data_IF_310125529867
#
_entry.id   IF_310125529867
#
_cell.length_a   1.000
_cell.length_b   1.000
_cell.length_c   1.000
_cell.angle_alpha   90.00
_cell.angle_beta   90.00
_cell.angle_gamma   90.00
#
_symmetry.space_group_name_H-M   'P 1'
#
loop_
_entity.id
_entity.type
_entity.pdbx_description
1 polymer ?
#
# COMPACT_ATOMS: atom_id res chain seq x y z
N UNK A 1 -0.01 -25.97 11.72
CA UNK A 1 1.36 -26.50 11.51
C UNK A 1 1.01 -27.49 10.34
N UNK A 2 1.51 -26.54 8.82
CA UNK A 2 1.17 -27.04 7.40
C UNK A 2 2.75 -26.55 6.55
N UNK A 3 3.58 -27.59 6.88
CA UNK A 3 4.93 -27.46 6.38
C UNK A 3 5.02 -26.85 4.63
N UNK A 4 5.56 -26.07 5.01
CA UNK A 4 5.99 -25.50 3.70
C UNK A 4 6.82 -26.56 2.79
N UNK A 5 6.93 -27.34 2.45
CA UNK A 5 7.52 -28.63 1.85
C UNK A 5 7.35 -28.57 0.59
N UNK A 6 8.24 -27.46 0.10
CA UNK A 6 8.68 -27.67 -1.56
C UNK A 6 9.45 -28.60 -1.56
N UNK A 7 9.33 -29.50 -2.34
CA UNK A 7 10.42 -30.92 -2.81
C UNK A 7 10.81 -30.21 -3.77
N UNK A 8 12.42 -29.34 -3.72
CA UNK A 8 13.55 -29.15 -4.46
C UNK A 8 14.17 -30.68 -4.85
N UNK A 9 14.24 -30.88 -5.60
CA UNK A 9 15.60 -32.25 -6.22
C UNK A 9 16.71 -32.33 -5.03
N UNK A 10 17.13 -33.53 -4.66
CA UNK A 10 18.07 -33.31 -3.47
C UNK A 10 19.28 -33.38 -3.92
N UNK A 11 19.73 -32.66 -5.20
CA UNK A 11 21.48 -32.49 -6.02
C UNK A 11 22.00 -31.04 -5.37
N UNK A 12 21.16 -30.39 -4.95
CA UNK A 12 21.40 -28.90 -4.84
C UNK A 12 21.54 -29.08 -2.98
N UNK A 13 22.49 -28.31 -2.54
CA UNK A 13 23.25 -28.48 -1.01
C UNK A 13 21.92 -28.01 -0.36
N UNK A 14 21.37 -28.51 0.40
CA UNK A 14 20.63 -27.68 1.87
C UNK A 14 20.63 -26.30 1.98
N UNK A 15 19.86 -25.64 1.92
CA UNK A 15 19.14 -24.43 1.76
C UNK A 15 17.51 -24.66 2.19
N UNK A 16 17.68 -24.54 3.70
CA UNK A 16 16.11 -25.17 4.75
C UNK A 16 15.13 -23.70 4.46
N UNK A 17 15.52 -22.18 3.89
CA UNK A 17 14.87 -21.32 3.81
C UNK A 17 14.45 -20.81 2.66
N UNK A 18 13.14 -21.14 2.16
CA UNK A 18 12.76 -19.97 1.03
C UNK A 18 13.12 -18.98 1.01
N UNK A 19 14.11 -18.03 0.06
CA UNK A 19 13.99 -17.03 -0.78
C UNK A 19 13.11 -16.24 -2.31
N UNK A 20 13.20 -15.16 -1.09
CA UNK A 20 12.51 -14.08 -3.12
C UNK A 20 12.84 -12.95 -2.88
N UNK A 21 13.22 -12.77 -4.50
CA UNK A 21 13.61 -11.02 -4.74
C UNK A 21 12.03 -10.42 -5.17
N UNK A 22 11.73 -9.92 -4.21
CA UNK A 22 10.55 -8.72 -4.57
C UNK A 22 11.07 -7.84 -5.75
N UNK A 23 10.08 -7.37 -6.42
CA UNK A 23 10.31 -5.67 -7.28
C UNK A 23 8.85 -4.83 -7.28
N UNK A 24 9.20 -3.63 -6.87
CA UNK A 24 8.51 -2.54 -6.71
C UNK A 24 8.84 -1.56 -7.89
N UNK A 25 7.73 -1.14 -9.07
CA UNK A 25 7.64 0.11 -9.26
C UNK A 25 6.41 0.58 -9.92
N UNK A 26 5.75 0.26 -9.77
CA UNK A 26 3.73 0.78 -9.63
C UNK A 26 3.80 2.15 -10.21
N UNK A 27 4.34 2.84 -8.60
CA UNK A 27 4.05 4.50 -9.10
C UNK A 27 5.70 5.24 -8.75
N UNK A 28 6.14 5.67 -7.44
CA UNK A 28 7.04 6.68 -7.56
C UNK A 28 8.13 6.07 -6.89
N UNK A 29 8.31 5.12 -6.48
CA UNK A 29 8.99 4.34 -5.42
C UNK A 29 9.93 3.16 -6.51
N UNK A 30 11.12 3.23 -6.62
CA UNK A 30 11.75 1.74 -7.46
C UNK A 30 11.94 1.02 -6.09
N UNK A 31 12.08 -0.03 -6.22
CA UNK A 31 12.54 -0.96 -4.74
C UNK A 31 12.64 -2.67 -5.34
N UNK A 32 13.65 -2.84 -4.84
CA UNK A 32 14.62 -4.23 -4.63
C UNK A 32 14.55 -4.88 -3.50
N UNK A 33 13.86 -5.56 -3.25
CA UNK A 33 14.14 -6.72 -1.98
C UNK A 33 14.73 -8.39 -1.71
N UNK A 34 14.90 -8.68 -1.02
CA UNK A 34 15.00 -10.03 -0.86
C UNK A 34 14.40 -10.63 0.75
N UNK A 35 13.56 -11.37 0.95
CA UNK A 35 12.98 -11.91 1.75
C UNK A 35 13.08 -13.25 1.94
N UNK A 36 13.17 -13.91 3.35
CA UNK A 36 13.39 -15.20 3.89
C UNK A 36 11.91 -15.79 4.36
N UNK A 37 11.72 -16.91 4.10
CA UNK A 37 10.63 -17.64 4.66
C UNK A 37 9.94 -17.36 6.05
N UNK A 38 11.31 -17.04 6.57
CA UNK A 38 11.15 -16.36 8.30
C UNK A 38 11.05 -15.29 8.82
N UNK A 39 10.40 -14.66 7.87
CA UNK A 39 10.04 -13.31 7.72
C UNK A 39 10.99 -11.56 7.43
N UNK A 40 12.52 -12.35 7.67
CA UNK A 40 13.60 -11.81 7.58
C UNK A 40 13.70 -10.80 6.30
N UNK A 41 14.01 -9.54 6.44
CA UNK A 41 14.77 -8.76 5.63
C UNK A 41 15.71 -9.06 4.75
N UNK A 42 16.24 -9.58 4.32
CA UNK A 42 17.46 -10.11 4.05
C UNK A 42 18.36 -9.07 3.76
N UNK A 43 17.56 -8.17 2.47
CA UNK A 43 18.51 -6.96 2.09
C UNK A 43 17.15 -6.35 1.49
N UNK A 44 17.72 -4.96 1.82
CA UNK A 44 16.69 -4.02 0.63
C UNK A 44 16.91 -2.36 0.20
N UNK A 45 16.79 -2.42 -1.14
CA UNK A 45 16.97 -0.89 -1.24
C UNK A 45 15.62 -0.11 -1.84
N UNK A 46 15.71 0.74 -1.54
CA UNK A 46 14.66 1.87 -2.11
C UNK A 46 14.76 3.25 -2.48
N UNK A 47 14.21 3.66 -3.69
CA UNK A 47 14.84 4.91 -3.95
C UNK A 47 13.27 5.47 -4.56
N UNK A 48 13.29 6.84 -3.89
CA UNK A 48 12.13 7.36 -3.91
C UNK A 48 12.33 8.27 -4.91
N UNK A 49 11.39 8.58 -5.67
CA UNK A 49 11.50 10.19 -6.86
C UNK A 49 10.95 10.89 -6.88
N UNK A 50 10.34 11.48 -5.05
CA UNK A 50 9.97 12.90 -4.69
C UNK A 50 10.69 13.99 -5.38
N UNK A 51 12.27 13.83 -5.28
CA UNK A 51 12.96 15.16 -6.22
C UNK A 51 12.76 15.37 -7.28
N UNK A 52 12.65 14.27 -8.42
CA UNK A 52 11.96 14.19 -9.84
C UNK A 52 10.68 14.97 -9.74
N UNK A 53 10.00 14.31 -8.51
CA UNK A 53 8.16 15.16 -8.79
C UNK A 53 7.80 16.31 -8.37
N UNK A 54 8.63 16.90 -7.63
CA UNK A 54 8.53 17.90 -6.40
C UNK A 54 8.43 19.29 -7.34
N UNK A 55 8.92 19.29 -8.62
CA UNK A 55 8.73 20.12 -9.37
C UNK A 55 7.66 20.34 -9.93
N UNK A 56 6.57 19.48 -10.07
CA UNK A 56 5.64 19.47 -11.09
C UNK A 56 4.04 19.64 -10.13
N UNK A 57 4.86 19.09 -8.65
CA UNK A 57 3.77 19.11 -7.63
C UNK A 57 3.01 17.69 -7.69
N UNK A 58 3.51 16.68 -8.23
CA UNK A 58 2.34 15.30 -8.16
C UNK A 58 3.43 14.46 -9.26
N UNK A 59 3.15 12.85 -9.06
CA UNK A 59 3.88 12.09 -10.03
C UNK A 59 3.73 12.39 -11.58
N UNK A 60 4.70 12.53 -12.17
CA UNK A 60 4.54 13.00 -13.99
C UNK A 60 5.07 11.09 -14.27
N UNK A 61 3.97 10.17 -14.53
CA UNK A 61 4.04 8.68 -15.31
C UNK A 61 5.38 8.79 -16.30
N UNK A 62 5.90 9.60 -17.07
CA UNK A 62 6.82 9.22 -18.19
C UNK A 62 8.10 9.55 -17.17
N UNK A 63 8.34 10.40 -16.43
CA UNK A 63 9.55 10.64 -15.28
C UNK A 63 9.93 9.67 -14.71
N UNK A 64 8.75 8.84 -14.21
CA UNK A 64 8.69 7.82 -13.21
C UNK A 64 9.24 6.39 -13.79
N UNK A 65 8.73 6.01 -15.39
CA UNK A 65 9.08 5.28 -15.91
C UNK A 65 10.22 4.93 -16.33
N UNK A 66 11.20 6.51 -16.41
CA UNK A 66 12.32 6.48 -17.06
C UNK A 66 13.64 6.58 -15.83
N UNK A 67 13.15 6.93 -14.32
CA UNK A 67 13.82 6.66 -13.62
C UNK A 67 13.76 5.12 -12.98
N UNK A 68 12.80 4.44 -13.05
CA UNK A 68 12.96 3.19 -12.80
C UNK A 68 13.90 2.23 -13.72
N UNK A 69 13.76 2.60 -14.68
CA UNK A 69 14.48 1.79 -15.91
C UNK A 69 16.02 2.06 -15.59
N UNK A 70 16.39 3.30 -15.11
CA UNK A 70 17.63 3.51 -15.06
C UNK A 70 17.79 2.74 -13.43
N UNK A 71 17.28 2.66 -12.51
CA UNK A 71 17.65 2.69 -11.25
C UNK A 71 17.59 0.96 -10.74
N UNK A 72 16.44 0.58 -11.29
CA UNK A 72 16.03 -1.31 -11.12
C UNK A 72 17.19 -2.08 -11.44
N UNK A 73 17.57 -2.49 -12.17
CA UNK A 73 19.04 -3.13 -12.33
C UNK A 73 20.37 -3.22 -11.69
N UNK A 74 20.74 -1.79 -11.15
CA UNK A 74 22.12 -1.64 -10.15
C UNK A 74 21.39 -1.78 -9.10
N UNK A 75 20.14 -1.65 -8.68
CA UNK A 75 19.53 -2.14 -7.12
C UNK A 75 19.26 -3.51 -7.13
N UNK A 76 18.88 -4.02 -7.62
CA UNK A 76 18.79 -5.67 -8.07
C UNK A 76 19.97 -5.96 -7.74
N UNK A 77 20.80 -5.96 -8.27
CA UNK A 77 22.54 -6.25 -8.04
C UNK A 77 23.09 -5.67 -7.06
N UNK A 78 22.77 -4.72 -6.05
CA UNK A 78 23.32 -4.68 -5.08
C UNK A 78 22.45 -5.43 -3.94
N UNK A 79 21.45 -5.56 -4.17
CA UNK A 79 20.46 -5.93 -2.70
C UNK A 79 20.66 -8.00 -2.85
N UNK A 80 21.07 -8.37 -4.09
CA UNK A 80 21.55 -9.32 -4.14
C UNK A 80 23.26 -9.64 -3.41
N UNK A 81 24.01 -8.72 -3.92
CA UNK A 81 25.43 -8.08 -3.29
C UNK A 81 25.26 -8.46 -1.62
N UNK A 82 24.68 -7.42 -0.98
CA UNK A 82 24.01 -7.04 0.15
C UNK A 82 23.31 -8.73 1.08
N UNK A 83 22.63 -9.35 -0.08
CA UNK A 83 22.26 -10.72 0.98
C UNK A 83 23.17 -11.67 0.57
N UNK A 84 24.60 -10.88 0.11
CA UNK A 84 25.42 -12.55 -0.32
C UNK A 84 24.72 -13.71 -0.96
N UNK A 85 23.82 -13.62 -2.37
CA UNK A 85 22.92 -14.61 -2.85
C UNK A 85 22.83 -14.46 -4.13
N UNK A 86 23.12 -15.69 -5.26
CA UNK A 86 23.17 -15.85 -6.40
C UNK A 86 21.51 -15.61 -6.99
N UNK A 87 21.25 -14.97 -8.19
CA UNK A 87 20.09 -15.47 -8.77
C UNK A 87 19.67 -17.10 -8.60
N UNK A 88 20.35 -17.82 -8.71
CA UNK A 88 19.83 -19.11 -8.69
C UNK A 88 19.87 -19.94 -7.53
N UNK A 89 20.27 -19.06 -6.64
CA UNK A 89 19.59 -19.68 -5.00
C UNK A 89 18.25 -18.78 -4.67
N UNK A 90 17.55 -18.14 -5.59
CA UNK A 90 16.25 -18.24 -5.06
C UNK A 90 15.53 -18.82 -5.72
N UNK A 91 14.45 -18.85 -5.06
CA UNK A 91 13.07 -19.60 -4.68
C UNK A 91 11.86 -19.10 -5.78
N UNK A 92 12.27 -17.55 -5.98
CA UNK A 92 11.06 -17.25 -6.71
C UNK A 92 11.38 -15.57 -6.85
N UNK A 93 11.28 -14.80 -8.16
CA UNK A 93 10.88 -13.61 -8.20
C UNK A 93 9.41 -13.05 -8.70
N UNK A 94 9.32 -12.41 -7.40
CA UNK A 94 7.98 -11.93 -7.12
C UNK A 94 7.89 -10.12 -7.86
N UNK A 95 6.95 -9.78 -8.51
CA UNK A 95 7.08 -8.73 -9.29
C UNK A 95 5.69 -8.01 -9.25
N UNK A 96 5.24 -6.62 -9.00
CA UNK A 96 4.17 -5.65 -9.21
C UNK A 96 3.98 -5.56 -10.94
N UNK A 97 2.72 -6.69 -10.92
CA UNK A 97 2.46 -6.52 -12.36
C UNK A 97 1.02 -5.60 -12.68
N UNK A 98 0.38 -4.55 -10.97
CA UNK A 98 -0.46 -3.65 -11.03
C UNK A 98 -1.47 -3.69 -10.04
N UNK A 99 -2.54 -3.02 -9.74
CA UNK A 99 -2.54 -2.08 -10.20
C UNK A 99 -1.52 -0.96 -9.90
N UNK A 100 -1.44 0.26 -11.37
CA UNK A 100 0.00 1.16 -10.96
C UNK A 100 0.00 2.03 -12.28
N UNK A 101 0.94 3.09 -12.29
CA UNK A 101 1.09 3.71 -13.66
C UNK A 101 2.12 2.67 -14.58
N UNK A 102 1.26 2.30 -16.02
CA UNK A 102 1.65 1.22 -16.83
C UNK A 102 3.31 1.00 -17.48
N UNK A 103 3.85 2.09 -17.55
CA UNK A 103 5.10 2.83 -17.81
C UNK A 103 5.95 1.83 -16.84
N UNK A 104 6.08 2.36 -15.32
CA UNK A 104 6.42 1.76 -13.96
C UNK A 104 6.06 0.54 -14.11
N UNK A 105 4.98 -0.24 -13.67
CA UNK A 105 4.67 -1.53 -14.26
C UNK A 105 5.21 -2.85 -14.75
N UNK A 106 5.83 -2.17 -15.87
CA UNK A 106 6.03 -2.61 -17.35
C UNK A 106 7.33 -3.11 -16.87
N UNK A 107 8.22 -1.28 -16.56
CA UNK A 107 9.52 -1.67 -16.31
C UNK A 107 9.89 -2.76 -15.21
N UNK A 108 9.74 -2.95 -14.14
CA UNK A 108 9.64 -4.16 -12.88
C UNK A 108 9.18 -5.62 -13.36
N UNK A 109 7.92 -5.60 -14.16
CA UNK A 109 7.76 -6.70 -14.51
C UNK A 109 8.46 -7.19 -15.56
N UNK A 110 8.62 -6.89 -16.46
CA UNK A 110 9.63 -6.58 -17.26
C UNK A 110 11.16 -7.60 -17.03
N UNK A 111 11.35 -6.80 -15.87
CA UNK A 111 13.05 -7.10 -15.87
C UNK A 111 12.66 -8.45 -15.09
N UNK A 112 11.62 -8.36 -13.91
CA UNK A 112 11.49 -10.07 -13.32
C UNK A 112 10.96 -10.95 -14.14
N UNK A 113 10.34 -10.96 -15.44
CA UNK A 113 10.76 -11.89 -16.46
C UNK A 113 12.20 -12.58 -17.08
N UNK A 114 12.29 -11.24 -17.30
CA UNK A 114 13.63 -11.22 -17.78
C UNK A 114 14.90 -12.28 -16.95
N UNK A 115 14.62 -11.79 -15.82
CA UNK A 115 15.51 -12.14 -14.47
C UNK A 115 14.91 -13.77 -14.09
N UNK A 116 13.96 -14.29 -13.87
CA UNK A 116 13.38 -15.45 -13.80
C UNK A 116 13.45 -16.41 -14.85
N UNK A 117 13.37 -15.77 -16.21
CA UNK A 117 14.04 -16.85 -17.53
C UNK A 117 15.50 -16.91 -17.15
N UNK A 118 16.43 -16.13 -17.12
CA UNK A 118 18.02 -16.26 -17.05
C UNK A 118 18.08 -17.36 -15.70
N UNK A 119 17.62 -17.16 -14.85
CA UNK A 119 17.96 -18.10 -13.38
C UNK A 119 17.02 -19.15 -13.37
N UNK A 120 15.83 -19.79 -14.36
CA UNK A 120 15.25 -20.67 -14.39
C UNK A 120 14.30 -21.11 -13.14
N UNK A 121 13.85 -19.68 -12.67
CA UNK A 121 13.09 -19.73 -11.01
C UNK A 121 11.75 -19.20 -11.66
N UNK A 122 10.61 -19.38 -10.51
CA UNK A 122 9.34 -18.94 -10.39
C UNK A 122 9.40 -17.60 -10.69
N UNK A 123 8.32 -17.11 -11.81
CA UNK A 123 7.80 -15.67 -11.82
C UNK A 123 6.32 -15.69 -10.69
N UNK A 124 6.39 -14.72 -10.07
CA UNK A 124 5.27 -14.82 -9.38
C UNK A 124 4.90 -13.69 -9.35
N UNK A 125 3.64 -12.91 -10.33
CA UNK A 125 3.00 -11.72 -10.87
C UNK A 125 1.62 -10.98 -9.69
N UNK A 126 2.97 -10.33 -8.67
CA UNK A 126 1.96 -9.42 -7.80
C UNK A 126 0.79 -8.73 -7.71
N UNK A 127 -0.23 -8.57 -7.28
CA UNK A 127 -1.03 -7.57 -7.10
C UNK A 127 -0.46 -6.17 -5.98
N UNK A 128 0.11 -5.12 -6.95
CA UNK A 128 0.51 -4.44 -5.63
C UNK A 128 -0.32 -3.96 -3.81
N UNK A 129 -1.61 -3.96 -4.32
CA UNK A 129 -2.61 -3.83 -2.94
C UNK A 129 -2.55 -5.52 -2.40
N UNK A 130 -2.49 -6.65 -2.51
CA UNK A 130 -2.29 -7.54 -2.30
C UNK A 130 -1.08 -7.35 -1.32
N UNK A 131 0.08 -6.22 -2.13
CA UNK A 131 1.46 -6.76 -1.08
C UNK A 131 1.24 -6.05 0.05
N UNK A 132 0.32 -4.13 -0.18
CA UNK A 132 -0.14 -4.00 1.15
C UNK A 132 -1.03 -4.76 2.35
N UNK A 133 -1.77 -5.56 1.77
CA UNK A 133 -2.65 -6.59 2.56
C UNK A 133 -1.92 -7.31 3.10
N UNK A 134 -0.70 -7.70 2.72
CA UNK A 134 0.00 -8.86 3.26
C UNK A 134 0.76 -8.11 4.31
N UNK A 135 1.61 -7.56 3.52
CA UNK A 135 2.74 -6.83 4.33
C UNK A 135 2.73 -6.64 6.54
N UNK A 136 1.71 -6.29 6.79
CA UNK A 136 1.21 -6.77 8.26
C UNK A 136 1.48 -8.00 8.66
N UNK A 137 1.22 -8.80 7.87
CA UNK A 137 1.72 -10.50 8.04
C UNK A 137 3.53 -10.38 8.33
N UNK A 138 4.45 -9.83 7.39
CA UNK A 138 5.71 -9.83 7.67
C UNK A 138 6.47 -9.30 8.56
N UNK A 139 5.40 -8.62 9.28
CA UNK A 139 5.70 -7.57 10.51
C UNK A 139 5.21 -8.23 12.08
N UNK A 140 3.89 -9.17 11.72
CA UNK A 140 3.77 -10.19 13.15
C UNK A 140 2.88 -11.23 12.42
N UNK A 141 4.22 -11.89 12.82
CA UNK A 141 3.74 -13.54 12.70
C UNK A 141 2.10 -14.21 13.71
N UNK A 142 1.71 -13.54 14.56
CA UNK A 142 0.32 -13.79 15.02
C UNK A 142 -1.22 -13.25 14.23
N UNK A 143 -0.67 -12.32 13.47
CA UNK A 143 -1.56 -11.92 12.88
C UNK A 143 -2.10 -13.17 11.64
N UNK A 144 -3.39 -13.62 12.14
CA UNK A 144 -4.35 -14.75 11.24
C UNK A 144 -5.21 -14.20 10.67
N UNK A 145 -5.94 -14.90 9.43
CA UNK A 145 -6.90 -14.72 8.82
C UNK A 145 -8.25 -15.44 9.55
N UNK A 146 -9.52 -14.75 9.36
CA UNK A 146 -9.78 -13.30 8.89
C UNK A 146 -9.42 -12.14 9.66
N UNK A 147 -9.13 -11.19 8.80
CA UNK A 147 -8.94 -9.77 9.08
C UNK A 147 -9.63 -8.43 8.67
N UNK A 148 -10.11 -7.43 9.04
CA UNK A 148 -10.60 -6.11 8.35
C UNK A 148 -9.17 -5.26 7.92
N UNK A 149 -8.78 -4.73 6.84
CA UNK A 149 -7.31 -4.15 6.42
C UNK A 149 -8.44 -2.73 6.24
N UNK A 150 -7.83 -1.28 6.78
CA UNK A 150 -8.33 -0.24 6.09
C UNK A 150 -6.74 0.04 5.13
N UNK A 151 -7.03 -0.33 3.60
CA UNK A 151 -5.88 0.05 3.11
C UNK A 151 -6.02 1.89 2.51
N UNK A 152 -5.16 2.86 3.25
CA UNK A 152 -5.02 4.36 2.66
C UNK A 152 -3.46 4.49 2.18
N UNK A 153 -3.87 4.76 1.09
CA UNK A 153 -2.02 5.01 0.41
C UNK A 153 -2.43 6.19 -0.44
N UNK A 154 -1.95 6.81 -1.24
CA UNK A 154 -1.86 7.55 -2.35
C UNK A 154 -2.81 8.23 -3.43
N UNK A 155 -3.05 6.63 -4.01
CA UNK A 155 -4.27 6.52 -4.82
C UNK A 155 -4.79 5.90 -4.47
N UNK A 156 -5.26 5.05 -3.07
CA UNK A 156 -5.88 4.55 -2.58
C UNK A 156 -6.54 4.29 -1.36
N UNK A 157 -7.86 4.41 -1.28
CA UNK A 157 -8.52 4.21 0.29
C UNK A 157 -9.88 3.12 -0.05
N UNK A 158 -9.90 2.30 0.62
CA UNK A 158 -10.31 0.50 0.87
C UNK A 158 -10.91 0.29 1.95
N UNK A 159 -11.86 -0.01 2.50
CA UNK A 159 -12.08 -1.22 3.79
C UNK A 159 -12.21 -2.55 2.63
N UNK A 160 -11.47 -3.69 3.38
CA UNK A 160 -11.24 -4.81 2.85
C UNK A 160 -11.86 -5.95 4.02
N UNK A 161 -12.27 -7.19 4.02
CA UNK A 161 -11.91 -8.01 4.21
C UNK A 161 -11.11 -9.35 3.98
N UNK A 162 -9.79 -9.54 4.46
CA UNK A 162 -8.96 -10.71 3.95
C UNK A 162 -9.09 -11.49 4.87
N UNK A 163 -9.74 -12.66 3.99
CA UNK A 163 -10.14 -13.93 4.62
C UNK A 163 -8.92 -15.10 4.54
N UNK A 164 -8.36 -15.05 3.21
CA UNK A 164 -7.06 -15.90 3.06
C UNK A 164 -5.74 -15.09 2.00
N UNK A 165 -4.65 -15.41 1.71
CA UNK A 165 -3.93 -14.86 0.41
C UNK A 165 -4.81 -14.85 -0.76
N UNK A 166 -5.07 -14.56 -1.44
CA UNK A 166 -5.94 -14.12 -2.56
C UNK A 166 -7.58 -14.18 -2.32
N UNK A 167 -7.80 -13.79 -1.15
CA UNK A 167 -9.12 -14.01 -1.17
C UNK A 167 -9.42 -12.72 -0.68
N UNK A 168 -9.71 -11.39 -1.02
CA UNK A 168 -10.29 -10.80 -0.31
C UNK A 168 -11.68 -9.89 -1.25
N UNK A 169 -12.38 -9.00 0.13
CA UNK A 169 -14.09 -8.86 -0.18
C UNK A 169 -13.80 -7.32 0.44
N UNK A 170 -13.90 -6.52 -0.94
CA UNK A 170 -14.20 -5.16 -0.75
C UNK A 170 -15.33 -4.79 -0.41
N UNK A 171 -15.88 -4.26 0.97
CA UNK A 171 -16.46 -3.45 1.63
C UNK A 171 -16.98 -1.74 1.17
N UNK A 172 -15.69 -1.20 1.32
CA UNK A 172 -15.73 0.21 0.64
C UNK A 172 -14.85 0.71 -0.19
N UNK A 173 -14.75 1.66 -0.96
CA UNK A 173 -14.00 2.35 -1.64
C UNK A 173 -14.17 3.77 -1.62
N UNK A 174 -13.00 4.55 -2.11
CA UNK A 174 -13.36 6.69 -2.59
C UNK A 174 -14.12 6.20 -3.96
N UNK A 175 -15.04 7.14 -3.79
CA UNK A 175 -15.94 7.47 -4.90
C UNK A 175 -15.28 8.80 -5.52
N UNK A 176 -13.85 9.66 -5.30
CA UNK A 176 -13.13 10.37 -5.17
C UNK A 176 -12.07 10.49 -5.30
N UNK A 177 -11.29 11.69 -4.47
CA UNK A 177 -10.26 11.33 -4.15
C UNK A 177 -9.77 10.09 -3.10
N UNK A 178 -8.52 9.66 -3.43
CA UNK A 178 -8.37 8.79 -1.97
C UNK A 178 -7.53 9.75 -1.02
N UNK A 179 -7.55 9.20 0.72
CA UNK A 179 -7.09 9.90 1.85
C UNK A 179 -6.05 10.32 1.10
N UNK A 180 -5.08 9.68 0.66
CA UNK A 180 -3.30 10.51 0.68
C UNK A 180 -3.35 11.60 -0.20
N UNK A 181 -4.30 11.46 -1.44
CA UNK A 181 -4.52 12.62 -2.67
C UNK A 181 -4.91 13.38 -1.65
N UNK A 182 -6.11 13.09 -0.96
CA UNK A 182 -6.62 14.59 0.03
C UNK A 182 -5.68 15.47 0.86
N UNK A 183 -4.59 14.47 1.22
CA UNK A 183 -4.11 15.32 2.23
C UNK A 183 -2.52 16.03 1.43
N UNK A 184 -2.41 15.16 0.45
CA UNK A 184 -0.91 15.98 -0.85
C UNK A 184 -1.57 17.46 -1.49
N UNK A 185 -3.50 17.05 -1.93
CA UNK A 185 -3.62 18.20 -2.88
C UNK A 185 -3.83 19.90 -1.34
N UNK A 186 -4.52 19.21 -0.25
CA UNK A 186 -4.17 20.21 0.97
C UNK A 186 -3.45 20.70 1.16
N UNK A 187 -2.13 20.08 1.06
CA UNK A 187 -0.64 20.29 1.09
C UNK A 187 -0.49 21.40 0.20
N UNK A 188 -0.86 21.45 -0.95
CA UNK A 188 -0.68 22.12 -2.17
C UNK A 188 -0.97 23.68 -2.08
N UNK A 189 -2.45 23.20 -1.52
CA UNK A 189 -3.43 24.61 -1.17
C UNK A 189 -2.62 25.25 -0.18
N UNK A 190 -2.31 24.83 1.06
CA UNK A 190 -1.59 25.55 2.08
C UNK A 190 -0.01 25.85 1.53
N UNK A 191 0.15 25.63 0.75
CA UNK A 191 1.94 25.63 0.65
C UNK A 191 2.87 25.33 1.41
N UNK A 192 2.37 23.73 1.91
CA UNK A 192 3.10 23.12 2.69
C UNK A 192 4.40 22.14 2.09
N UNK A 193 4.21 22.24 0.83
CA UNK A 193 5.45 21.15 0.29
C UNK A 193 4.95 20.19 0.17
N UNK A 194 5.78 19.71 -0.01
CA UNK A 194 5.55 17.64 -0.71
C UNK A 194 6.85 16.74 0.03
N UNK A 195 6.25 15.22 0.66
CA UNK A 195 4.92 14.78 0.60
C UNK A 195 4.11 15.55 1.51
N UNK A 196 3.13 15.40 1.21
CA UNK A 196 1.85 16.56 1.78
C UNK A 196 1.43 15.92 2.82
N UNK A 197 1.01 14.73 3.24
CA UNK A 197 0.42 13.51 4.18
C UNK A 197 1.53 14.07 5.75
N UNK A 198 3.07 14.02 5.79
CA UNK A 198 3.69 14.32 6.66
C UNK A 198 3.77 16.14 6.87
N UNK A 199 3.42 16.87 5.98
CA UNK A 199 3.32 18.32 5.90
C UNK A 199 2.18 19.03 6.76
N UNK A 200 1.28 18.06 5.93
CA UNK A 200 -0.34 18.63 7.23
C UNK A 200 -0.21 18.12 8.72
N UNK A 201 0.70 17.20 8.78
CA UNK A 201 0.37 16.46 9.81
C UNK A 201 1.25 17.30 10.66
N UNK A 202 2.69 17.45 10.52
CA UNK A 202 3.12 18.63 10.89
C UNK A 202 2.74 19.82 11.25
N UNK A 203 1.92 20.52 10.89
CA UNK A 203 1.59 21.64 10.56
C UNK A 203 0.22 21.78 11.55
N UNK A 204 -0.27 21.00 11.46
CA UNK A 204 -2.07 20.66 12.17
C UNK A 204 -1.36 20.37 13.37
N UNK A 205 -0.26 20.17 14.17
CA UNK A 205 0.07 20.25 15.09
C UNK A 205 0.60 21.54 16.17
N UNK A 206 0.39 22.57 15.27
CA UNK A 206 0.31 23.84 15.42
C UNK A 206 -1.36 24.90 15.36
N UNK A 207 -2.12 24.05 14.92
CA UNK A 207 -3.32 24.12 15.03
C UNK A 207 -4.58 23.88 15.86
N UNK A 208 -5.79 24.75 15.97
CA UNK A 208 -6.85 23.99 16.62
C UNK A 208 -8.05 23.30 15.22
N UNK A 209 -8.19 22.19 15.81
CA UNK A 209 -8.89 21.26 14.85
C UNK A 209 -10.64 21.66 14.93
N UNK A 210 -10.61 22.58 15.96
CA UNK A 210 -11.87 23.04 15.84
C UNK A 210 -12.11 24.64 15.21
N UNK A 211 -11.57 25.21 15.02
CA UNK A 211 -11.38 26.61 14.35
C UNK A 211 -11.94 26.29 13.17
N UNK A 212 -12.15 26.11 12.41
CA UNK A 212 -12.37 25.70 10.74
C UNK A 212 -13.93 24.91 10.98
N UNK A 213 -14.69 24.98 10.46
CA UNK A 213 -15.88 24.29 9.90
C UNK A 213 -16.13 23.49 8.81
N UNK A 214 -15.35 22.88 8.99
CA UNK A 214 -14.93 21.44 7.28
C UNK A 214 -15.94 20.63 7.28
N UNK A 215 -16.95 20.20 6.03
CA UNK A 215 -17.23 19.11 5.96
C UNK A 215 -16.92 18.27 6.22
N UNK A 216 -17.91 17.04 6.91
CA UNK A 216 -17.35 15.61 6.83
C UNK A 216 -17.86 14.97 5.96
N UNK A 217 -17.71 14.61 4.48
CA UNK A 217 -18.63 13.78 3.51
C UNK A 217 -18.92 12.76 3.69
N UNK A 218 -20.05 11.87 3.75
CA UNK A 218 -20.37 11.03 3.49
C UNK A 218 -20.90 10.62 5.20
N UNK A 219 -20.29 11.31 5.91
CA UNK A 219 -20.78 11.09 7.73
C UNK A 219 -22.31 11.18 7.50
N UNK A 220 -22.78 9.83 8.47
CA UNK A 220 -24.07 9.74 8.50
C UNK A 220 -24.93 9.44 7.70
N UNK A 221 -24.37 9.38 6.28
CA UNK A 221 -24.87 8.25 4.76
C UNK A 221 -25.87 7.25 5.16
N UNK A 222 -25.20 5.97 5.98
CA UNK A 222 -25.27 4.82 6.15
C UNK A 222 -24.49 4.19 4.96
N UNK A 223 -24.17 4.66 3.72
CA UNK A 223 -22.98 3.91 3.11
C UNK A 223 -21.89 4.09 3.61
N UNK A 224 -20.81 2.71 3.71
CA UNK A 224 -19.51 2.71 3.99
C UNK A 224 -18.31 3.49 2.91
N UNK A 225 -18.65 3.78 1.52
CA UNK A 225 -17.74 4.45 0.84
C UNK A 225 -17.18 5.70 1.42
N UNK A 226 -16.38 6.21 0.94
CA UNK A 226 -15.77 7.27 1.11
C UNK A 226 -15.47 8.57 -0.05
N UNK A 227 -15.51 9.71 0.59
CA UNK A 227 -15.29 11.26 -0.17
C UNK A 227 -14.53 11.81 0.14
N UNK A 228 -13.73 12.87 -0.60
CA UNK A 228 -12.55 13.59 0.02
C UNK A 228 -12.48 14.61 -0.93
N UNK A 229 -13.18 14.60 -1.89
CA UNK A 229 -12.81 16.25 -3.13
C UNK A 229 -13.82 17.38 -2.47
N UNK A 230 -14.87 16.80 -1.82
CA UNK A 230 -15.97 17.84 -0.90
C UNK A 230 -15.49 18.71 -0.26
N UNK A 231 -14.49 17.73 0.91
CA UNK A 231 -13.39 18.31 1.64
C UNK A 231 -12.17 19.11 1.28
N UNK A 232 -11.82 18.99 0.14
CA UNK A 232 -10.60 19.63 -0.72
C UNK A 232 -10.82 21.15 -1.05
N UNK A 233 -12.65 20.56 -1.60
CA UNK A 233 -12.73 22.19 -2.09
C UNK A 233 -13.06 23.10 -0.88
N UNK A 234 -13.54 22.62 0.09
CA UNK A 234 -13.35 23.57 1.17
C UNK A 234 -12.97 24.36 2.36
N UNK A 235 -11.35 23.36 2.13
CA UNK A 235 -9.99 23.63 2.33
C UNK A 235 -9.75 25.06 1.43
N UNK A 236 -9.74 24.71 0.30
CA UNK A 236 -9.66 25.91 -0.40
C UNK A 236 -10.45 27.27 -0.38
N UNK A 237 -11.85 27.18 -0.21
CA UNK A 237 -12.10 28.55 0.12
C UNK A 237 -11.89 28.90 1.49
N UNK A 238 -11.56 28.10 2.95
CA UNK A 238 -11.51 28.86 3.89
C UNK A 238 -10.20 29.46 4.13
N UNK A 239 -8.79 29.01 3.12
CA UNK A 239 -7.74 29.28 3.30
C UNK A 239 -7.61 31.24 1.60
N UNK A 240 -8.39 30.95 0.59
CA UNK A 240 -8.81 31.65 0.03
C UNK A 240 -9.58 32.96 0.87
N UNK A 241 -10.58 32.78 1.83
CA UNK A 241 -11.14 33.59 2.49
C UNK A 241 -10.01 34.46 3.72
N UNK A 242 -8.71 33.95 4.08
CA UNK A 242 -7.72 34.68 4.71
C UNK A 242 -8.58 34.98 5.88
N UNK A 243 -9.75 34.30 6.70
CA UNK A 243 -10.20 34.52 8.21
C UNK A 243 -9.12 33.19 8.82
N UNK A 244 -8.55 32.22 8.42
CA UNK A 244 -7.95 31.23 9.51
C UNK A 244 -6.68 31.19 9.12
N UNK A 245 -5.97 30.68 9.97
CA UNK A 245 -5.03 30.20 9.83
C UNK A 245 -4.42 29.11 9.54
N UNK A 246 -3.34 29.11 8.47
CA UNK A 246 -2.81 27.93 7.83
C UNK A 246 -2.93 26.49 8.90
N UNK A 247 -2.80 27.01 10.17
CA UNK A 247 -2.28 25.64 11.08
C UNK A 247 -3.99 25.15 11.38
N UNK A 248 -5.02 26.31 11.63
CA UNK A 248 -6.25 25.44 11.84
C UNK A 248 -6.66 25.25 10.88
N UNK A 249 -6.08 25.54 10.07
CA UNK A 249 -7.02 25.01 8.52
C UNK A 249 -6.59 23.09 8.21
N UNK A 250 -5.08 23.20 8.59
CA UNK A 250 -4.49 22.02 8.42
C UNK A 250 -4.87 20.70 9.69
N UNK A 251 -5.20 21.62 10.90
CA UNK A 251 -5.60 20.68 11.95
C UNK A 251 -7.05 19.92 12.03
N UNK A 252 -8.35 21.39 11.34
CA UNK A 252 -9.47 20.82 11.06
C UNK A 252 -9.65 19.86 9.63
N UNK A 253 -9.08 20.01 8.86
CA UNK A 253 -8.73 19.31 7.61
C UNK A 253 -8.39 17.67 8.33
N UNK A 254 -6.90 17.75 8.91
CA UNK A 254 -6.92 16.35 9.55
C UNK A 254 -8.22 15.51 10.08
N UNK A 255 -8.55 16.20 11.42
CA UNK A 255 -9.81 16.25 12.24
C UNK A 255 -10.85 15.62 11.40
N UNK A 256 -11.32 16.41 9.98
CA UNK A 256 -12.80 16.09 9.44
C UNK A 256 -11.86 14.60 8.61
N UNK A 257 -10.96 14.59 8.12
CA UNK A 257 -10.48 13.55 7.12
C UNK A 257 -10.64 12.01 8.36
N UNK A 258 -10.35 12.44 9.49
CA UNK A 258 -10.23 11.08 10.44
C UNK A 258 -11.61 10.90 10.94
N UNK A 259 -12.18 11.83 11.29
CA UNK A 259 -14.09 11.85 11.38
C UNK A 259 -14.94 10.94 10.50
N UNK A 260 -14.14 11.16 9.17
CA UNK A 260 -15.16 10.31 8.06
C UNK A 260 -14.23 9.08 7.70
N UNK A 261 -13.23 8.85 8.07
CA UNK A 261 -12.81 7.51 8.25
C UNK A 261 -12.96 6.74 9.32
N UNK A 262 -12.85 7.07 10.57
CA UNK A 262 -13.60 6.25 11.27
C UNK A 262 -15.49 5.80 11.69
N UNK A 263 -16.26 7.26 10.90
CA UNK A 263 -17.50 6.79 10.58
C UNK A 263 -17.85 5.89 10.02
N UNK A 264 -17.08 5.96 8.51
CA UNK A 264 -17.00 4.70 7.43
C UNK A 264 -16.41 3.22 7.97
N UNK A 265 -15.32 3.34 8.23
CA UNK A 265 -14.86 1.74 9.08
C UNK A 265 -15.49 1.84 10.20
N UNK A 266 -16.67 2.21 11.14
CA UNK A 266 -17.70 1.59 12.05
C UNK A 266 -18.86 1.18 10.98
N UNK A 267 -19.19 1.48 10.08
CA UNK A 267 -20.25 0.88 8.92
C UNK A 267 -19.49 -0.57 8.64
N UNK A 268 -18.89 -0.38 8.18
CA UNK A 268 -17.80 -1.52 7.18
C UNK A 268 -17.43 -2.77 8.50
N UNK A 269 -17.68 -2.27 9.78
CA UNK A 269 -16.56 -3.39 10.62
C UNK A 269 -18.11 -4.07 10.83
N UNK A 270 -19.51 -3.23 11.63
CA UNK A 270 -20.39 -4.09 11.68
C UNK A 270 -20.83 -5.43 10.68
N UNK A 271 -20.09 -5.36 9.38
CA UNK A 271 -20.31 -6.77 8.66
C UNK A 271 -19.15 -7.67 8.75
N UNK A 272 -18.26 -7.44 9.47
CA UNK A 272 -16.78 -8.50 9.91
C UNK A 272 -16.51 -8.37 11.55
N UNK A 273 -17.36 -8.67 11.95
CA UNK A 273 -17.94 -9.66 13.76
C UNK A 273 -17.14 -10.28 14.12
N UNK A 274 -16.79 -11.07 13.36
CA UNK A 274 -16.03 -12.27 13.29
C UNK A 274 -14.61 -12.27 13.38
N UNK A 275 -14.17 -11.16 12.49
CA UNK A 275 -12.73 -10.34 12.40
C UNK A 275 -12.15 -9.63 14.07
N UNK A 276 -11.17 -10.19 14.30
CA UNK A 276 -10.82 -10.29 15.60
C UNK A 276 -9.19 -9.17 15.48
N UNK A 277 -9.39 -8.90 14.28
CA UNK A 277 -8.03 -7.64 14.36
C UNK A 277 -8.19 -6.62 12.68
N UNK A 278 -8.10 -5.53 13.66
CA UNK A 278 -8.39 -4.18 12.37
C UNK A 278 -6.87 -4.04 12.16
N UNK A 279 -6.60 -3.80 10.71
CA UNK A 279 -5.34 -3.52 10.54
C UNK A 279 -5.74 -2.12 9.47
N UNK A 280 -3.85 -1.60 9.20
CA UNK A 280 -4.04 -0.66 8.90
C UNK A 280 -2.40 -0.49 7.97
N UNK A 281 -2.49 -0.29 6.38
CA UNK A 281 -1.62 -0.63 5.83
C UNK A 281 -1.90 0.82 4.61
N UNK A 282 -0.34 0.73 4.17
CA UNK A 282 -0.55 2.01 3.27
C UNK A 282 0.33 3.38 4.07
N UNK A 283 0.67 4.69 2.35
CA UNK A 283 0.99 5.83 3.42
C UNK A 283 0.37 6.35 4.78
N UNK A 284 -0.75 6.60 4.28
CA UNK A 284 -1.44 7.49 5.34
C UNK A 284 -1.55 6.79 6.79
N UNK A 285 -1.36 5.84 6.29
CA UNK A 285 -1.16 4.83 7.95
C UNK A 285 0.16 4.89 8.75
N UNK A 286 1.26 6.24 8.69
CA UNK A 286 2.26 6.14 9.17
C UNK A 286 1.98 7.82 9.75
N UNK A 287 0.67 8.21 9.89
CA UNK A 287 0.06 9.49 10.11
C UNK A 287 -0.48 9.24 11.49
N UNK A 288 0.21 9.88 12.87
CA UNK A 288 0.63 9.27 14.40
C UNK A 288 -1.00 9.39 14.44
N UNK A 289 -1.84 11.09 14.05
CA UNK A 289 -3.36 10.84 14.38
C UNK A 289 -4.60 10.17 13.92
N UNK A 290 -4.02 9.52 12.87
CA UNK A 290 -5.23 8.74 12.38
C UNK A 290 -4.57 7.35 12.90
N UNK A 291 -3.20 7.06 13.25
CA UNK A 291 -3.22 5.77 14.23
C UNK A 291 -3.56 5.47 15.44
N UNK A 292 -4.49 6.65 16.34
CA UNK A 292 -4.30 6.85 17.49
C UNK A 292 -6.16 6.85 17.77
N UNK A 293 -6.34 7.04 16.51
CA UNK A 293 -7.68 7.59 16.18
C UNK A 293 -8.54 5.89 16.27
N UNK A 294 -7.93 5.09 14.75
CA UNK A 294 -8.00 3.75 14.41
C UNK A 294 -7.50 2.92 15.71
N UNK A 295 -7.15 3.05 16.33
CA UNK A 295 -6.60 1.95 17.64
C UNK A 295 -7.81 2.57 18.59
N UNK A 296 -8.00 3.49 18.48
CA UNK A 296 -8.97 3.91 19.47
C UNK A 296 -10.72 3.04 19.03
N UNK A 297 -10.95 3.24 18.27
CA UNK A 297 -12.07 2.40 17.51
C UNK A 297 -11.63 0.97 17.59
N UNK A 298 -10.71 0.54 17.14
CA UNK A 298 -10.23 -1.10 17.51
C UNK A 298 -10.88 -1.93 18.69
N UNK A 299 -10.43 -0.69 20.15
CA UNK A 299 -10.82 -1.25 21.29
C UNK A 299 -12.16 -0.74 21.24
N UNK A 300 -12.40 0.09 21.01
CA UNK A 300 -14.37 0.38 21.13
C UNK A 300 -14.79 -1.56 20.83
N UNK A 301 -14.22 -1.65 19.53
CA UNK A 301 -14.93 -2.91 18.87
C UNK A 301 -14.33 -4.41 19.34
N UNK A 302 -13.50 -3.92 20.62
CA UNK A 302 -13.23 -5.80 20.77
C UNK A 302 -11.58 -6.13 20.13
N UNK A 303 -11.45 -5.63 19.21
CA UNK A 303 -10.50 -6.10 18.46
C UNK A 303 -8.94 -5.30 18.34
N UNK A 304 -8.00 -6.53 18.14
CA UNK A 304 -6.45 -5.77 18.53
C UNK A 304 -6.55 -5.15 17.26
N UNK A 305 -5.06 -3.87 17.00
CA UNK A 305 -5.02 -2.72 16.26
C UNK A 305 -3.77 -3.25 15.82
N UNK A 306 -3.60 -3.50 14.55
CA UNK A 306 -2.28 -3.62 14.50
C UNK A 306 -1.33 -2.93 12.89
N UNK A 307 -0.78 -2.20 13.20
CA UNK A 307 0.25 -1.28 12.26
C UNK A 307 1.71 -1.51 11.65
N UNK A 308 1.57 -1.59 10.40
CA UNK A 308 3.43 -2.22 10.16
C UNK A 308 4.12 -1.03 10.61
N UNK A 309 5.37 -1.03 10.53
CA UNK A 309 6.36 -0.22 10.98
C UNK A 309 6.49 0.55 9.73
N UNK A 310 6.48 1.95 10.03
CA UNK A 310 6.63 2.94 9.01
C UNK A 310 6.75 2.54 7.82
N UNK A 311 8.15 1.96 7.64
CA UNK A 311 9.22 1.53 6.56
C UNK A 311 8.30 0.62 5.59
N UNK A 312 7.55 -0.27 6.66
CA UNK A 312 6.79 -1.26 5.27
C UNK A 312 5.46 -0.36 5.28
N UNK A 313 4.57 0.51 5.54
CA UNK A 313 3.96 1.09 5.17
C UNK A 313 3.25 1.74 3.99
N UNK A 314 4.58 2.34 3.43
CA UNK A 314 4.95 3.30 1.93
C UNK A 314 5.35 1.79 1.04
N UNK A 315 5.67 2.51 -0.28
CA UNK A 315 5.43 1.39 -1.36
C UNK A 315 7.03 0.93 -1.19
N UNK A 316 7.70 -0.82 -1.27
CA UNK A 316 8.48 -1.20 -0.57
C UNK A 316 8.71 -2.69 -1.59
N UNK A 317 9.39 -3.09 -1.87
CA UNK A 317 10.01 -4.33 -2.43
C UNK A 317 9.50 -5.58 -1.42
N UNK A 318 9.70 -5.48 0.18
CA UNK A 318 9.58 -6.40 0.61
C UNK A 318 8.29 -6.94 1.11
N UNK A 319 7.40 -5.82 0.70
CA UNK A 319 5.86 -6.24 0.87
C UNK A 319 5.50 -7.59 -0.58
N UNK A 320 6.37 -6.95 -1.43
CA UNK A 320 5.96 -7.77 -2.88
C UNK A 320 6.91 -9.17 -2.76
N UNK A 321 7.83 -9.20 -2.14
CA UNK A 321 8.90 -10.36 -2.07
C UNK A 321 7.71 -11.20 -0.65
N UNK A 322 7.24 -10.35 0.24
CA UNK A 322 6.46 -11.81 1.30
C UNK A 322 5.36 -11.70 0.96
N UNK A 323 4.12 -11.40 -0.21
CA UNK A 323 3.46 -11.56 -0.66
C UNK A 323 3.69 -12.63 -1.88
N UNK A 324 4.77 -13.12 -2.60
CA UNK A 324 5.42 -14.20 -2.94
C UNK A 324 5.48 -15.04 -2.35
N UNK A 325 5.77 -15.12 -0.76
CA UNK A 325 6.33 -16.17 -0.07
C UNK A 325 4.72 -16.72 -0.18
N UNK A 326 4.20 -15.81 0.73
CA UNK A 326 2.41 -16.45 1.36
C UNK A 326 1.93 -17.55 -0.49
N UNK A 327 1.96 -17.00 -1.25
CA UNK A 327 1.39 -17.31 -2.77
C UNK A 327 2.42 -18.79 -2.84
N UNK A 328 4.03 -18.87 -2.74
CA UNK A 328 4.31 -19.87 -2.82
C UNK A 328 3.70 -20.76 -2.11
N UNK A 329 3.29 -20.30 -0.58
CA UNK A 329 2.84 -21.69 0.60
C UNK A 329 1.40 -22.30 0.29
N UNK A 330 0.53 -21.75 -0.80
CA UNK A 330 -0.66 -21.87 -1.11
C UNK A 330 -0.71 -23.61 -1.75
N UNK A 331 -1.23 -23.84 -1.74
CA UNK A 331 -1.84 -25.68 -1.94
C UNK A 331 -1.78 -25.73 -3.73
N UNK A 332 -2.33 -24.86 -4.34
CA UNK A 332 -2.75 -24.39 -5.52
C UNK A 332 -1.58 -23.79 -6.58
N UNK A 333 -0.83 -23.68 -5.85
CA UNK A 333 -0.22 -21.85 -6.44
C UNK A 333 0.58 -22.87 -7.76
N UNK A 334 0.88 -22.16 -8.61
CA UNK A 334 1.00 -22.35 -9.98
C UNK A 334 2.02 -20.82 -10.16
N UNK A 335 3.17 -20.98 -10.47
CA UNK A 335 4.14 -19.53 -11.24
C UNK A 335 3.13 -19.65 -12.51
N UNK A 336 3.14 -17.67 -12.63
CA UNK A 336 2.93 -17.04 -13.38
C UNK A 336 3.76 -17.27 -14.66
N UNK A 337 2.54 -17.21 -15.88
CA UNK A 337 3.57 -17.35 -17.40
C UNK A 337 4.50 -16.26 -17.64
N UNK A 338 5.36 -16.20 -18.08
CA UNK A 338 6.12 -15.40 -18.62
C UNK A 338 5.34 -14.35 -19.60
N UNK A 339 4.63 -15.05 -20.39
CA UNK A 339 3.79 -13.87 -21.23
C UNK A 339 2.58 -12.92 -20.38
N UNK A 340 2.33 -13.02 -18.75
CA UNK A 340 1.59 -12.47 -18.25
C UNK A 340 1.42 -10.64 -18.59
N UNK A 341 0.41 -10.28 -18.96
CA UNK A 341 0.57 -8.57 -19.12
C UNK A 341 0.28 -8.02 -17.64
N UNK A 342 1.28 -6.75 -17.99
CA UNK A 342 1.06 -5.50 -16.64
C UNK A 342 -0.41 -5.28 -16.94
N UNK A 343 -0.88 -4.78 -15.65
CA UNK A 343 -2.75 -4.83 -15.83
C UNK A 343 -2.83 -3.20 -14.42
N UNK A 344 -2.32 -2.12 -15.67
CA UNK A 344 -2.48 -0.97 -14.91
C UNK A 344 -4.13 -0.83 -13.73
N UNK A 345 -4.52 -1.44 -13.86
CA UNK A 345 -6.61 -1.95 -13.06
C UNK A 345 -6.45 -3.14 -13.00
N UNK A 346 -6.27 -3.25 -11.52
CA UNK A 346 -6.17 -4.44 -10.51
C UNK A 346 -6.90 -4.30 -10.08
N UNK A 347 -8.43 -4.70 -9.39
CA UNK A 347 -8.99 -4.83 -8.26
C UNK A 347 -8.81 -6.08 -7.78
N UNK A 348 -8.65 -5.95 -5.97
CA UNK A 348 -7.94 -7.24 -4.97
C UNK A 348 -9.51 -8.08 -4.97
N UNK A 349 -10.21 -7.63 -5.39
CA UNK A 349 -11.89 -8.00 -5.10
C UNK A 349 -12.66 -8.19 -6.69
N UNK A 350 -12.39 -8.89 -7.28
CA UNK A 350 -12.97 -8.71 -9.30
C UNK A 350 -14.05 -8.63 -9.09
N UNK A 351 -14.89 -9.58 -8.30
CA UNK A 351 -16.19 -9.76 -7.81
C UNK A 351 -17.26 -8.46 -7.11
N UNK A 352 -16.13 -7.31 -6.80
CA UNK A 352 -17.36 -6.31 -5.84
C UNK A 352 -17.78 -5.37 -6.81
N UNK A 353 -19.06 -5.32 -6.33
CA UNK A 353 -19.86 -4.12 -7.09
C UNK A 353 -19.34 -2.97 -7.53
N UNK A 354 -18.99 -2.29 -9.09
CA UNK A 354 -18.57 -1.47 -9.15
C UNK A 354 -19.68 0.13 -8.45
N UNK A 355 -18.60 0.67 -8.13
CA UNK A 355 -19.25 1.85 -7.17
C UNK A 355 -19.32 2.74 -8.18
N UNK A 356 -20.21 3.81 -8.49
CA UNK A 356 -19.93 5.38 -9.16
C UNK A 356 -19.26 6.19 -8.38
N UNK A 357 -18.49 6.70 -8.94
CA UNK A 357 -17.50 7.69 -8.86
C UNK A 357 -15.78 7.48 -8.74
N UNK A 358 -15.69 6.30 -8.21
CA UNK A 358 -14.93 5.19 -8.13
C UNK A 358 -13.74 4.89 -9.05
N UNK A 359 -14.45 4.86 -10.21
CA UNK A 359 -13.56 4.58 -11.32
C UNK A 359 -12.48 3.57 -11.01
N UNK A 360 -11.20 4.14 -11.24
CA UNK A 360 -9.85 3.01 -11.43
C UNK A 360 -9.64 3.05 -9.69
N UNK A 361 -10.09 3.98 -8.72
CA UNK A 361 -9.60 3.45 -7.79
C UNK A 361 -10.63 2.20 -6.94
N UNK A 362 -11.80 2.05 -7.32
CA UNK A 362 -12.45 0.68 -6.83
C UNK A 362 -11.89 -1.16 -7.46
#
# INVERSE_FOLDING_TARGET
>A
MGALALARDMTKGKRTMVLVLGIESSCDETAAAIVDGERRIVAQRIASQDAEHAPFGGVVPEIAARAHAERLAPMVEAVLADADVALNDLDAIAATAGPGLIGGVMVGLVSAKALAMASDVPLVAVNHLEGHALSPRLADESLAFPYALLLVSGGHCQILRVDDVGQYRRLATTIDDALGEAFDKTAKILGLGFPGGPAVERKAKEGDAQAVPLPRPMVGSGEPHFSFAGLKSAVLRAHESGKYEVADIAASFQQAAIDCVIDRLRIALDEMRDCKTLVVAGGVAANASVRAALEELAAKHDMQFIAPPPKLCTDNAAMIAWAGIERLGMKDFSPDPLDISARPRWPLDPDAEPVRGAGVKA
#
